data_IF_164305185935
#
_entry.id   IF_164305185935
#
_cell.length_a   1.000
_cell.length_b   1.000
_cell.length_c   1.000
_cell.angle_alpha   90.00
_cell.angle_beta   90.00
_cell.angle_gamma   90.00
#
_symmetry.space_group_name_H-M   'P 1'
#
loop_
_entity.id
_entity.type
_entity.pdbx_description
1 polymer ?
#
# COMPACT_ATOMS: atom_id res chain seq x y z
N UNK A 1 -2.10 -1.89 -9.88
CA UNK A 1 -2.95 -2.04 -11.23
C UNK A 1 -4.51 -1.60 -11.41
N UNK A 2 -4.85 -1.29 -9.79
CA UNK A 2 -6.12 -0.66 -9.91
C UNK A 2 -6.15 0.71 -8.66
N UNK A 3 -6.94 1.73 -8.96
CA UNK A 3 -7.03 2.84 -7.88
C UNK A 3 -7.26 2.41 -6.16
N UNK A 4 -7.94 1.12 -6.09
CA UNK A 4 -8.06 0.70 -4.60
C UNK A 4 -6.69 0.00 -4.17
N UNK A 5 -5.66 -0.51 -4.85
CA UNK A 5 -4.79 -1.41 -4.74
C UNK A 5 -3.87 -0.36 -3.91
N UNK A 6 -3.96 0.51 -3.26
CA UNK A 6 -2.75 1.51 -2.13
C UNK A 6 -3.40 2.40 -1.78
N UNK A 7 -3.10 2.94 -0.47
CA UNK A 7 -3.80 3.91 -0.21
C UNK A 7 -3.51 5.40 -0.79
N UNK A 8 -2.53 5.87 -1.11
CA UNK A 8 -2.08 6.91 -1.52
C UNK A 8 -2.61 6.77 -3.08
N UNK A 9 -2.79 5.74 -3.26
CA UNK A 9 -3.96 5.97 -5.34
C UNK A 9 -5.21 6.39 -4.91
N UNK A 10 -5.92 5.96 -3.59
CA UNK A 10 -7.27 5.81 -3.29
C UNK A 10 -7.49 7.57 -2.86
N UNK A 11 -6.57 8.30 -2.20
CA UNK A 11 -6.60 9.37 -1.94
C UNK A 11 -6.85 10.98 -2.47
N UNK A 12 -6.21 10.30 -3.94
CA UNK A 12 -5.97 11.10 -5.34
C UNK A 12 -7.12 10.98 -5.97
N UNK A 13 -7.29 9.28 -6.21
CA UNK A 13 -8.09 9.09 -7.46
C UNK A 13 -9.66 9.56 -7.74
N UNK A 14 -10.13 10.06 -6.40
CA UNK A 14 -11.35 11.09 -6.41
C UNK A 14 -11.20 12.48 -6.84
N UNK A 15 -9.63 12.72 -7.05
CA UNK A 15 -9.72 14.58 -7.08
C UNK A 15 -9.08 14.62 -8.39
N UNK A 16 -8.55 13.93 -8.93
CA UNK A 16 -7.48 13.91 -9.99
C UNK A 16 -8.59 13.38 -11.07
N UNK A 17 -9.88 12.90 -10.73
CA UNK A 17 -10.47 11.51 -12.03
C UNK A 17 -9.61 10.96 -12.52
N UNK A 18 -8.75 9.99 -11.67
CA UNK A 18 -7.47 8.55 -12.02
C UNK A 18 -8.90 7.29 -11.88
N UNK A 19 -8.98 7.16 -13.60
CA UNK A 19 -10.16 5.48 -13.27
C UNK A 19 -9.01 4.54 -13.33
N UNK A 20 -9.94 3.18 -13.45
CA UNK A 20 -8.71 1.79 -13.30
C UNK A 20 -7.66 2.03 -15.03
N UNK A 21 -8.07 2.20 -15.79
CA UNK A 21 -7.26 2.53 -16.94
C UNK A 21 -6.36 3.53 -17.13
N UNK A 22 -6.13 4.61 -16.38
CA UNK A 22 -5.10 5.54 -15.84
C UNK A 22 -4.20 4.71 -15.03
N UNK A 23 -4.42 4.53 -13.82
CA UNK A 23 -3.86 3.35 -12.93
C UNK A 23 -3.09 2.38 -14.03
N UNK A 24 -3.22 1.47 -14.68
CA UNK A 24 -3.11 1.11 -15.51
C UNK A 24 -2.00 1.29 -16.62
N UNK A 25 -2.10 2.02 -17.36
CA UNK A 25 -1.35 2.58 -18.45
C UNK A 25 -0.59 3.52 -18.05
N UNK A 26 -0.43 4.13 -17.06
CA UNK A 26 0.94 4.85 -16.25
C UNK A 26 1.39 4.40 -15.42
N UNK A 27 0.68 3.76 -14.52
CA UNK A 27 1.83 3.20 -12.91
C UNK A 27 2.10 2.03 -13.11
N UNK A 28 0.94 0.98 -14.15
CA UNK A 28 0.44 -0.12 -13.33
C UNK A 28 1.67 -1.24 -14.02
N UNK A 29 1.75 -1.21 -15.12
CA UNK A 29 3.30 -1.93 -16.41
C UNK A 29 4.59 -1.69 -15.67
N UNK A 30 4.43 -0.31 -15.23
CA UNK A 30 6.14 0.18 -14.50
C UNK A 30 6.52 -0.47 -13.47
N UNK A 31 5.36 -0.56 -12.88
CA UNK A 31 5.51 -0.90 -11.14
C UNK A 31 5.44 -2.48 -11.69
N UNK A 32 4.70 -3.34 -12.46
CA UNK A 32 5.47 -4.98 -12.93
C UNK A 32 6.51 -4.78 -13.00
N UNK A 33 6.73 -4.19 -14.05
CA UNK A 33 8.24 -4.56 -14.26
C UNK A 33 9.32 -4.37 -13.43
N UNK A 34 9.40 -3.12 -12.55
CA UNK A 34 10.07 -2.89 -10.99
C UNK A 34 9.97 -4.26 -10.22
N UNK A 35 8.69 -4.83 -10.01
CA UNK A 35 8.37 -5.84 -9.21
C UNK A 35 8.89 -7.36 -9.31
N UNK A 36 8.61 -7.39 -10.80
CA UNK A 36 9.15 -8.94 -11.55
C UNK A 36 10.64 -9.08 -11.86
N UNK A 37 11.01 -7.50 -11.69
CA UNK A 37 13.17 -7.81 -12.01
C UNK A 37 13.40 -7.73 -10.76
N UNK A 38 12.88 -7.02 -9.29
CA UNK A 38 13.55 -7.26 -8.08
C UNK A 38 13.27 -8.44 -7.02
N UNK A 39 11.87 -9.26 -7.59
CA UNK A 39 11.69 -10.24 -7.30
C UNK A 39 12.32 -11.44 -7.77
N UNK A 40 12.20 -11.23 -9.39
CA UNK A 40 13.24 -12.50 -9.59
C UNK A 40 14.68 -11.88 -9.87
N UNK A 41 16.03 -11.29 -9.36
CA UNK A 41 16.83 -10.80 -9.21
C UNK A 41 16.87 -11.48 -6.95
N UNK A 42 15.90 -10.82 -6.24
CA UNK A 42 15.86 -11.67 -5.15
C UNK A 42 15.82 -13.62 -4.98
N UNK A 43 15.25 -13.60 -6.10
CA UNK A 43 14.89 -15.35 -6.52
C UNK A 43 16.20 -15.80 -6.87
N UNK A 44 17.45 -15.26 -7.72
CA UNK A 44 18.33 -15.55 -8.18
C UNK A 44 19.47 -15.68 -7.44
N UNK A 45 19.31 -14.67 -6.21
CA UNK A 45 20.31 -14.19 -5.51
C UNK A 45 20.68 -15.45 -4.33
N UNK A 46 19.25 -16.10 -4.06
CA UNK A 46 19.00 -16.99 -3.07
C UNK A 46 18.49 -17.90 -3.52
N UNK A 47 18.80 -18.79 -4.97
CA UNK A 47 18.69 -19.74 -5.68
C UNK A 47 18.90 -21.02 -4.74
N UNK A 48 19.89 -20.68 -4.54
CA UNK A 48 20.59 -21.73 -3.57
C UNK A 48 20.16 -22.55 -2.40
N UNK A 49 19.89 -20.83 -1.50
CA UNK A 49 19.15 -21.42 -0.01
C UNK A 49 17.58 -22.26 -0.38
N UNK A 50 16.63 -21.22 -1.53
CA UNK A 50 15.49 -21.82 -1.81
C UNK A 50 15.70 -23.09 -2.18
N UNK A 51 16.81 -23.66 -2.95
CA UNK A 51 16.68 -24.83 -3.44
C UNK A 51 16.31 -25.63 -2.83
N UNK A 52 17.04 -25.32 -1.81
CA UNK A 52 17.39 -26.54 -0.19
C UNK A 52 16.27 -26.63 0.83
N UNK A 53 15.32 -25.52 0.72
CA UNK A 53 14.17 -25.57 1.53
C UNK A 53 13.49 -26.62 1.23
N UNK A 54 13.36 -27.43 1.96
CA UNK A 54 11.72 -28.75 2.26
C UNK A 54 10.44 -28.02 2.43
N UNK A 55 9.80 -27.63 1.67
CA UNK A 55 8.26 -27.13 1.86
C UNK A 55 7.59 -28.45 2.41
N UNK A 56 7.80 -28.40 3.34
CA UNK A 56 6.17 -29.50 4.16
C UNK A 56 4.93 -28.57 3.91
N UNK A 57 4.44 -29.38 3.32
CA UNK A 57 2.71 -29.11 2.92
C UNK A 57 2.38 -28.79 4.68
N UNK A 58 1.71 -27.68 5.18
CA UNK A 58 1.12 -27.52 6.61
C UNK A 58 0.48 -28.79 6.77
N UNK A 59 0.45 -29.74 7.42
CA UNK A 59 -0.79 -30.65 8.03
C UNK A 59 -1.12 -30.40 9.21
N UNK A 60 -2.57 -29.68 8.58
CA UNK A 60 -3.78 -29.53 9.36
C UNK A 60 -4.52 -28.01 9.30
N UNK A 61 -4.04 -27.38 8.48
CA UNK A 61 -5.45 -26.36 7.52
C UNK A 61 -6.39 -26.87 7.03
N UNK A 62 -7.25 -27.18 7.51
CA UNK A 62 -8.70 -27.75 6.50
C UNK A 62 -8.41 -26.20 5.76
N UNK A 63 -8.71 -27.14 4.29
CA UNK A 63 -9.16 -26.07 3.37
C UNK A 63 -11.00 -25.42 3.63
N UNK A 64 -10.77 -23.94 3.09
CA UNK A 64 -11.74 -22.90 3.64
C UNK A 64 -12.41 -23.25 2.55
N UNK A 65 -13.56 -24.02 2.74
CA UNK A 65 -14.83 -24.08 1.49
C UNK A 65 -14.99 -23.05 0.63
N UNK A 66 -15.24 -23.55 -0.81
CA UNK A 66 -14.75 -22.81 -2.30
C UNK A 66 -16.09 -21.59 -1.91
N UNK A 67 -17.05 -22.01 -1.50
CA UNK A 67 -18.53 -21.42 -1.51
C UNK A 67 -18.57 -20.35 -0.34
N UNK A 68 -17.28 -20.36 0.62
CA UNK A 68 -17.36 -19.65 1.62
C UNK A 68 -16.12 -18.33 1.33
N UNK A 69 -15.37 -18.74 0.54
CA UNK A 69 -14.29 -18.06 -0.35
C UNK A 69 -15.06 -16.66 -1.37
N UNK A 70 -16.32 -17.87 -1.97
CA UNK A 70 -17.12 -16.94 -3.25
C UNK A 70 -17.76 -15.65 -2.52
N UNK A 71 -18.50 -15.95 -1.37
CA UNK A 71 -19.49 -15.68 -0.55
C UNK A 71 -18.48 -14.36 -0.04
N UNK A 72 -17.17 -14.23 0.60
CA UNK A 72 -16.73 -13.50 1.07
C UNK A 72 -16.08 -12.17 -0.51
N UNK A 73 -15.83 -12.80 -1.42
CA UNK A 73 -15.54 -11.89 -2.56
C UNK A 73 -16.54 -11.41 -2.91
N UNK A 74 -18.12 -11.81 -2.60
CA UNK A 74 -19.38 -10.97 -2.83
C UNK A 74 -19.49 -10.18 -2.02
N UNK A 75 -19.47 -10.25 -0.88
CA UNK A 75 -19.42 -9.16 0.00
C UNK A 75 -18.70 -8.24 0.16
N UNK A 76 -17.26 -8.84 -0.07
CA UNK A 76 -15.79 -7.57 -0.45
C UNK A 76 -16.56 -6.64 -1.69
N UNK A 77 -16.77 -7.28 -3.09
CA UNK A 77 -17.41 -6.60 -4.11
C UNK A 77 -19.03 -5.85 -4.11
N UNK A 78 -19.73 -6.47 -3.25
CA UNK A 78 -21.04 -6.22 -2.52
C UNK A 78 -20.76 -4.13 -1.85
N UNK A 79 -19.58 -4.06 -0.79
CA UNK A 79 -18.80 -3.10 -0.39
C UNK A 79 -18.52 -2.46 -0.97
N UNK A 80 -17.66 -2.88 -1.93
CA UNK A 80 -16.95 -1.53 -2.97
C UNK A 80 -18.05 -0.64 -4.05
N UNK A 81 -19.03 -1.63 -4.58
CA UNK A 81 -20.36 -1.31 -5.35
C UNK A 81 -21.08 -0.48 -4.76
N UNK A 82 -21.33 -0.83 -3.46
CA UNK A 82 -22.19 -0.17 -2.55
C UNK A 82 -21.93 0.89 -1.52
N UNK A 83 -20.47 1.54 -1.90
CA UNK A 83 -19.82 2.37 -0.65
C UNK A 83 -20.62 3.78 -0.38
N UNK A 84 -21.39 3.57 -1.60
CA UNK A 84 -22.12 5.33 -1.45
C UNK A 84 -23.65 4.90 -0.78
N UNK A 85 -23.44 3.54 -0.35
CA UNK A 85 -25.16 3.75 0.33
C UNK A 85 -25.02 3.18 1.86
N UNK A 86 -24.86 4.23 2.68
CA UNK A 86 -24.93 4.05 4.14
C UNK A 86 -25.45 2.74 4.55
N UNK A 87 -26.88 2.13 4.40
CA UNK A 87 -27.43 1.44 4.69
C UNK A 87 -27.31 0.10 4.41
N UNK A 88 -26.68 0.11 2.98
CA UNK A 88 -26.75 -1.33 2.16
C UNK A 88 -25.37 -1.58 2.96
N UNK A 89 -24.19 -0.90 2.70
CA UNK A 89 -23.03 -0.84 3.38
C UNK A 89 -22.58 -1.48 4.90
N UNK A 90 -23.56 -1.22 5.49
CA UNK A 90 -23.85 -1.66 6.77
C UNK A 90 -24.53 -2.94 6.92
N UNK A 91 -25.25 -2.99 6.23
CA UNK A 91 -26.08 -4.47 6.06
C UNK A 91 -25.42 -5.62 5.57
N UNK A 92 -24.18 -5.26 4.79
CA UNK A 92 -23.78 -6.14 3.96
C UNK A 92 -22.04 -6.44 5.03
N UNK A 93 -21.76 -5.42 5.62
CA UNK A 93 -20.98 -5.69 6.55
C UNK A 93 -21.07 -6.50 7.74
N UNK A 94 -22.46 -5.96 8.33
CA UNK A 94 -22.60 -6.46 9.33
C UNK A 94 -23.04 -8.56 9.09
N UNK A 95 -23.27 -8.87 7.71
CA UNK A 95 -24.10 -10.17 7.39
C UNK A 95 -22.58 -10.82 7.02
N UNK A 96 -21.37 -10.34 6.53
CA UNK A 96 -19.72 -10.25 6.63
C UNK A 96 -19.79 -11.11 8.39
N UNK A 97 -19.81 -9.90 9.09
CA UNK A 97 -19.56 -10.20 10.35
C UNK A 97 -20.38 -11.67 10.86
N UNK A 98 -21.27 -11.38 10.57
CA UNK A 98 -22.34 -13.22 11.05
C UNK A 98 -22.19 -14.18 10.48
N UNK A 99 -21.51 -14.08 8.90
CA UNK A 99 -20.73 -14.98 8.74
C UNK A 99 -19.48 -15.52 9.20
N UNK A 100 -18.35 -14.65 9.41
CA UNK A 100 -17.21 -14.49 9.74
C UNK A 100 -17.40 -15.28 11.43
N UNK A 101 -18.48 -14.56 12.28
CA UNK A 101 -18.35 -15.37 13.49
C UNK A 101 -19.04 -16.91 13.38
N UNK A 102 -19.84 -17.12 12.34
CA UNK A 102 -20.54 -18.49 12.38
C UNK A 102 -19.67 -19.63 11.84
N UNK A 103 -19.18 -19.07 11.16
CA UNK A 103 -17.63 -20.12 10.48
C UNK A 103 -16.17 -19.93 10.91
N UNK A 104 -16.49 -18.63 11.96
CA UNK A 104 -15.06 -18.62 12.90
C UNK A 104 -14.16 -19.89 12.96
N UNK A 105 -14.23 -21.19 12.91
CA UNK A 105 -13.15 -22.39 12.54
C UNK A 105 -12.61 -22.36 10.79
N UNK A 106 -12.83 -21.60 10.48
CA UNK A 106 -12.67 -21.30 9.11
C UNK A 106 -11.65 -19.87 9.49
N UNK A 107 -12.02 -18.89 9.87
CA UNK A 107 -11.42 -17.50 9.65
C UNK A 107 -10.27 -17.47 11.09
N UNK A 108 -8.91 -16.44 10.63
CA UNK A 108 -8.52 -15.50 11.79
C UNK A 108 -8.97 -14.68 12.36
N UNK A 109 -8.82 -14.21 13.18
CA UNK A 109 -9.27 -13.03 14.33
C UNK A 109 -9.65 -11.58 13.43
N UNK A 110 -10.83 -11.34 13.39
CA UNK A 110 -11.05 -9.89 12.40
C UNK A 110 -10.47 -8.90 13.15
N UNK A 111 -9.43 -8.48 12.89
CA UNK A 111 -9.05 -6.74 12.80
C UNK A 111 -10.08 -5.45 12.49
N UNK A 112 -10.94 -5.78 13.34
CA UNK A 112 -11.90 -4.48 13.59
C UNK A 112 -11.44 -3.07 13.91
N UNK A 113 -10.07 -3.19 15.38
CA UNK A 113 -9.93 -2.43 16.13
C UNK A 113 -8.90 -1.68 15.17
N UNK A 114 -8.19 -2.50 14.32
CA UNK A 114 -7.32 -1.70 13.80
C UNK A 114 -7.69 -1.08 12.46
N UNK A 115 -8.79 -1.83 11.43
CA UNK A 115 -9.17 -1.02 10.51
C UNK A 115 -10.15 -0.12 11.22
N UNK A 116 -10.50 -0.10 12.14
CA UNK A 116 -11.47 1.61 12.56
C UNK A 116 -10.74 2.69 12.96
N UNK A 117 -8.94 2.07 13.64
CA UNK A 117 -7.99 2.97 13.31
C UNK A 117 -7.45 3.66 12.77
N UNK A 118 -7.21 2.99 11.42
CA UNK A 118 -6.81 3.32 10.21
C UNK A 118 -7.92 4.46 9.82
N UNK A 119 -9.09 4.18 10.06
CA UNK A 119 -10.48 5.04 9.73
C UNK A 119 -10.32 6.52 9.87
N UNK A 120 -10.12 6.28 11.72
CA UNK A 120 -10.12 7.43 12.05
C UNK A 120 -8.96 8.37 11.65
N UNK A 121 -7.90 7.57 11.71
CA UNK A 121 -6.35 8.50 11.23
C UNK A 121 -7.19 8.98 9.78
N UNK A 122 -7.65 8.36 8.75
CA UNK A 122 -8.40 8.83 7.30
C UNK A 122 -9.02 10.50 7.12
N UNK A 123 -9.95 9.74 8.30
CA UNK A 123 -11.04 11.22 8.72
C UNK A 123 -10.25 12.05 9.36
N UNK A 124 -9.18 12.10 10.52
CA UNK A 124 -8.62 12.96 10.99
C UNK A 124 -7.86 13.56 9.74
N UNK A 125 -7.24 13.10 9.39
CA UNK A 125 -6.05 13.64 7.47
C UNK A 125 -7.10 14.35 6.61
N UNK A 126 -8.65 13.98 6.52
CA UNK A 126 -9.55 14.50 5.68
C UNK A 126 -10.18 16.05 6.30
N UNK A 127 -10.40 15.41 7.72
CA UNK A 127 -10.65 17.22 8.36
C UNK A 127 -9.76 18.00 9.00
N UNK A 128 -8.51 17.54 8.98
CA UNK A 128 -7.32 18.75 9.31
C UNK A 128 -6.61 19.12 8.36
N UNK A 129 -6.17 18.04 7.45
CA UNK A 129 -5.63 18.38 6.42
C UNK A 129 -5.94 19.48 5.10
N UNK A 130 -6.74 19.30 5.20
CA UNK A 130 -7.40 20.76 4.17
C UNK A 130 -6.89 21.99 4.98
N UNK A 131 -6.54 22.16 6.28
CA UNK A 131 -6.06 23.47 6.63
C UNK A 131 -4.61 23.48 6.57
N UNK A 132 -3.84 22.60 5.98
CA UNK A 132 -2.51 22.50 5.78
C UNK A 132 -2.31 23.00 4.30
N UNK A 133 -3.04 23.36 3.70
CA UNK A 133 -3.19 23.93 2.19
C UNK A 133 -2.25 25.43 2.04
N UNK A 134 -2.27 26.07 3.12
CA UNK A 134 -1.48 27.51 3.17
C UNK A 134 -0.06 27.18 2.81
N UNK A 135 0.69 26.55 3.77
CA UNK A 135 2.03 26.04 3.72
C UNK A 135 2.57 25.27 2.96
N UNK A 136 1.74 24.49 2.61
CA UNK A 136 1.73 23.22 1.33
C UNK A 136 2.08 23.91 0.34
N UNK A 137 0.76 24.77 -0.51
CA UNK A 137 0.80 25.37 -1.52
C UNK A 137 2.13 26.17 -1.80
N UNK A 138 2.52 26.57 -1.41
CA UNK A 138 4.13 27.38 -1.58
C UNK A 138 5.32 26.66 -1.84
N UNK A 139 5.40 25.61 -0.60
CA UNK A 139 6.37 24.76 -0.87
C UNK A 139 6.21 23.97 -1.83
N UNK A 140 5.45 23.15 -2.50
CA UNK A 140 4.99 22.08 -3.78
C UNK A 140 5.29 23.11 -5.03
N UNK A 141 4.50 23.98 -5.01
CA UNK A 141 4.09 24.81 -6.03
C UNK A 141 5.62 25.38 -6.75
N UNK A 142 6.79 25.83 -5.91
CA UNK A 142 8.38 25.62 -6.28
C UNK A 142 9.14 24.74 -6.79
N UNK A 143 8.19 23.52 -6.20
CA UNK A 143 9.09 22.39 -7.05
C UNK A 143 9.50 22.25 -8.50
N UNK A 144 10.10 21.16 -8.82
CA UNK A 144 10.18 20.94 -10.05
C UNK A 144 9.46 19.39 -9.92
N UNK A 145 9.18 18.84 -11.06
CA UNK A 145 9.14 17.28 -11.23
C UNK A 145 9.90 16.54 -10.45
N UNK A 146 11.22 16.51 -10.50
CA UNK A 146 12.35 15.68 -10.02
C UNK A 146 12.42 16.00 -8.48
N UNK A 147 12.53 16.93 -8.27
CA UNK A 147 12.45 17.73 -6.84
C UNK A 147 11.35 17.25 -6.07
N UNK A 148 10.47 16.92 -6.32
CA UNK A 148 8.92 16.37 -5.90
C UNK A 148 8.73 14.53 -5.85
N UNK A 149 9.66 14.25 -6.86
CA UNK A 149 9.61 13.04 -6.90
C UNK A 149 10.42 12.41 -5.93
N UNK A 150 11.52 12.91 -5.40
CA UNK A 150 12.43 12.60 -4.56
C UNK A 150 12.43 12.80 -3.38
N UNK A 151 11.66 14.19 -3.52
CA UNK A 151 10.91 14.54 -1.62
C UNK A 151 9.71 13.44 -1.29
N UNK A 152 9.36 13.47 -2.93
CA UNK A 152 7.97 12.73 -1.74
C UNK A 152 8.98 10.95 -1.67
N UNK A 153 9.76 10.49 -2.28
CA UNK A 153 10.46 8.92 -2.08
C UNK A 153 10.77 8.98 -0.70
N UNK A 154 11.60 9.96 -0.43
CA UNK A 154 12.16 10.08 0.72
C UNK A 154 11.16 10.33 2.15
N UNK A 155 10.49 11.12 2.21
CA UNK A 155 9.57 11.66 2.75
C UNK A 155 8.36 10.50 3.26
N UNK A 156 8.25 9.71 2.20
CA UNK A 156 7.69 8.34 2.83
C UNK A 156 8.25 7.13 3.32
N UNK A 157 10.02 7.88 3.17
CA UNK A 157 10.58 6.52 3.78
C UNK A 157 10.53 6.58 5.42
N UNK A 158 9.60 8.00 5.86
CA UNK A 158 9.41 8.48 7.40
C UNK A 158 8.14 8.72 7.93
N UNK A 159 7.54 9.03 6.85
CA UNK A 159 5.56 9.32 6.66
C UNK A 159 5.21 8.05 6.29
N UNK A 160 3.63 8.56 6.45
CA UNK A 160 3.07 7.78 5.69
C UNK A 160 2.23 8.11 4.74
N UNK A 161 2.23 7.03 3.63
CA UNK A 161 2.30 7.52 1.78
C UNK A 161 1.61 7.59 1.61
N UNK A 162 -0.16 7.52 2.11
CA UNK A 162 -1.22 8.10 2.24
C UNK A 162 -1.32 9.33 2.39
N UNK A 163 -0.81 9.95 3.54
CA UNK A 163 -0.93 11.01 4.35
C UNK A 163 -0.23 11.96 3.12
N UNK A 164 1.13 11.43 2.52
CA UNK A 164 1.35 12.48 1.80
C UNK A 164 0.99 12.71 0.58
N UNK A 165 0.22 11.45 -0.01
CA UNK A 165 -0.64 12.11 -1.17
C UNK A 165 -1.73 12.89 -1.30
N UNK A 166 -2.47 12.75 -0.04
CA UNK A 166 -3.51 13.67 0.33
C UNK A 166 -3.26 14.56 0.41
N UNK A 167 -2.26 14.98 1.29
CA UNK A 167 -1.48 16.47 1.15
C UNK A 167 -1.39 17.25 0.31
N UNK A 168 -0.74 16.14 -0.64
CA UNK A 168 -0.18 17.29 -1.96
C UNK A 168 -1.26 17.24 -3.17
N UNK A 169 -2.22 16.26 -2.61
CA UNK A 169 -3.82 16.64 -3.39
C UNK A 169 -3.94 18.06 -3.19
N UNK A 170 -3.66 18.43 -2.17
CA UNK A 170 -4.97 19.80 -1.45
C UNK A 170 -4.03 20.97 -2.56
N UNK A 171 -3.09 20.98 -3.12
CA UNK A 171 -2.15 21.78 -3.89
C UNK A 171 -3.28 22.46 -5.30
N UNK A 172 -3.44 23.17 -5.26
CA UNK A 172 -3.83 24.11 -6.65
C UNK A 172 -2.93 24.45 -7.84
N UNK A 173 -3.42 23.97 -8.96
CA UNK A 173 -3.21 24.43 -10.16
C UNK A 173 -1.94 23.09 -10.84
N UNK A 174 -2.47 22.20 -10.36
CA UNK A 174 -1.34 21.11 -10.28
C UNK A 174 -1.34 20.35 -12.11
N UNK A 175 -0.38 20.25 -12.53
CA UNK A 175 0.02 19.94 -13.92
C UNK A 175 -0.32 18.01 -13.10
N UNK A 176 -0.28 17.09 -14.81
CA UNK A 176 -0.09 16.11 -14.76
C UNK A 176 1.76 15.50 -14.63
N UNK A 177 2.42 17.05 -14.76
CA UNK A 177 3.72 16.08 -14.62
C UNK A 177 4.13 15.72 -12.57
N UNK A 178 3.64 16.86 -11.82
CA UNK A 178 3.03 17.01 -10.54
C UNK A 178 2.93 16.08 -9.76
N UNK A 179 1.43 15.80 -10.29
CA UNK A 179 0.56 14.40 -9.86
C UNK A 179 0.91 13.45 -10.00
N UNK A 180 1.68 12.55 -11.12
CA UNK A 180 2.54 11.80 -11.44
C UNK A 180 3.67 11.78 -10.47
N UNK A 181 4.35 12.53 -10.50
CA UNK A 181 5.97 12.72 -9.90
C UNK A 181 5.82 12.30 -8.43
N UNK A 182 4.55 12.99 -7.66
CA UNK A 182 3.99 12.97 -5.99
C UNK A 182 3.90 11.42 -5.85
N UNK A 183 3.56 10.97 -6.70
CA UNK A 183 2.77 9.50 -6.18
C UNK A 183 3.37 8.36 -6.78
N UNK A 184 4.29 8.53 -7.47
CA UNK A 184 5.02 7.91 -8.15
C UNK A 184 6.88 7.69 -7.03
N UNK A 185 6.90 8.71 -7.01
CA UNK A 185 7.31 9.01 -5.80
C UNK A 185 7.50 8.37 -4.10
N UNK A 186 5.73 9.06 -4.07
CA UNK A 186 5.16 8.03 -2.30
C UNK A 186 5.58 6.72 -2.59
N UNK A 187 5.04 6.13 -4.12
CA UNK A 187 4.72 4.67 -4.42
C UNK A 187 6.01 4.08 -3.79
N UNK A 188 7.40 4.78 -4.74
CA UNK A 188 8.91 4.13 -4.61
C UNK A 188 9.71 4.17 -3.48
N UNK A 189 9.12 5.12 -2.29
CA UNK A 189 9.98 5.03 -1.23
C UNK A 189 8.73 3.81 -0.01
N UNK A 190 7.97 3.58 -0.52
CA UNK A 190 7.22 2.41 0.75
C UNK A 190 7.64 1.59 1.00
N UNK A 191 9.19 0.89 1.00
CA UNK A 191 9.95 0.13 1.15
C UNK A 191 11.51 0.16 1.41
N UNK A 192 11.44 1.69 2.26
CA UNK A 192 12.95 2.04 2.45
C UNK A 192 12.98 2.13 4.27
N UNK A 193 11.97 1.99 5.15
CA UNK A 193 12.04 1.53 6.52
C UNK A 193 10.75 0.99 7.01
N UNK A 194 10.70 0.25 8.26
CA UNK A 194 9.47 -0.36 9.06
C UNK A 194 8.51 0.84 8.82
N UNK A 195 8.79 1.57 9.40
CA UNK A 195 7.23 3.01 9.57
C UNK A 195 6.75 3.08 8.03
N UNK A 196 7.40 3.02 6.73
CA UNK A 196 7.18 3.66 5.64
C UNK A 196 5.65 3.46 5.23
N UNK A 197 5.16 1.66 5.60
CA UNK A 197 4.27 1.19 4.79
C UNK A 197 3.63 -0.22 5.54
N UNK A 198 2.41 -0.48 5.86
CA UNK A 198 1.98 -1.34 6.73
C UNK A 198 2.55 -2.60 6.14
N UNK A 199 2.75 -3.28 5.13
CA UNK A 199 3.14 -4.42 5.29
C UNK A 199 4.65 -4.62 5.93
N UNK A 200 5.51 -3.46 5.69
CA UNK A 200 6.58 -3.44 6.33
C UNK A 200 6.76 -4.27 7.72
N UNK A 201 6.19 -3.68 8.82
CA UNK A 201 5.79 -4.31 10.34
C UNK A 201 5.25 -5.48 10.12
N UNK A 202 4.41 -5.79 9.35
CA UNK A 202 3.79 -7.00 9.03
C UNK A 202 5.25 -7.81 9.08
N UNK A 203 5.77 -7.85 7.67
CA UNK A 203 7.26 -8.72 7.76
C UNK A 203 8.01 -8.46 8.25
N UNK A 204 8.48 -7.48 8.98
CA UNK A 204 9.22 -7.59 10.66
C UNK A 204 8.59 -8.19 12.05
N UNK A 205 7.43 -8.47 11.99
CA UNK A 205 6.94 -9.53 13.11
C UNK A 205 7.06 -10.86 12.56
N UNK A 206 6.90 -11.16 11.46
CA UNK A 206 7.56 -12.83 11.20
C UNK A 206 8.71 -12.97 10.89
N UNK A 207 9.63 -11.63 10.69
CA UNK A 207 11.27 -12.16 10.55
C UNK A 207 11.94 -11.61 11.62
N UNK A 208 11.31 -11.51 12.45
CA UNK A 208 12.42 -10.63 13.48
C UNK A 208 13.17 -11.98 14.01
N UNK A 209 12.40 -12.76 14.35
CA UNK A 209 13.08 -14.10 15.33
C UNK A 209 14.31 -14.96 14.67
N UNK A 210 14.17 -14.65 13.46
CA UNK A 210 15.51 -15.33 12.75
C UNK A 210 17.39 -14.59 12.92
N UNK A 211 16.29 -13.51 13.24
CA UNK A 211 17.97 -12.60 13.75
C UNK A 211 18.43 -12.24 15.13
N UNK A 212 19.40 -12.09 15.17
CA UNK A 212 20.13 -11.93 16.51
C UNK A 212 19.42 -10.60 17.96
N UNK A 213 19.27 -11.03 18.53
CA UNK A 213 18.52 -10.00 19.91
C UNK A 213 16.87 -10.03 19.52
N UNK A 214 16.41 -10.99 18.52
CA UNK A 214 15.09 -10.77 18.05
C UNK A 214 14.48 -9.46 17.00
N UNK A 215 15.61 -8.68 16.63
CA UNK A 215 15.37 -7.32 16.55
C UNK A 215 16.48 -6.90 15.14
N UNK A 216 15.59 -6.58 13.91
CA UNK A 216 15.88 -6.15 12.72
C UNK A 216 16.57 -4.76 12.89
N UNK A 217 17.91 -4.22 12.39
CA UNK A 217 18.80 -3.17 12.14
C UNK A 217 17.79 -2.14 11.39
N UNK A 218 17.66 -1.26 11.97
CA UNK A 218 16.58 0.20 11.45
C UNK A 218 17.82 0.97 9.90
N UNK A 219 18.89 0.90 9.91
CA UNK A 219 19.71 1.26 9.09
C UNK A 219 20.23 0.17 8.19
N UNK A 220 20.17 -1.15 8.75
CA UNK A 220 20.57 -2.00 7.91
C UNK A 220 19.71 -2.48 6.71
N UNK A 221 18.06 -2.07 7.19
CA UNK A 221 16.91 -2.18 6.74
C UNK A 221 17.27 -1.28 5.37
N UNK A 222 17.37 -0.28 5.82
CA UNK A 222 17.20 1.63 4.95
C UNK A 222 18.51 1.07 3.62
N UNK A 223 20.11 0.33 4.04
CA UNK A 223 20.77 0.21 3.07
C UNK A 223 20.08 -0.87 2.09
N UNK A 224 20.07 -1.95 2.33
CA UNK A 224 19.31 -2.96 1.90
C UNK A 224 18.54 -3.02 1.02
N UNK A 225 16.99 -2.31 1.42
CA UNK A 225 16.35 -1.36 0.77
C UNK A 225 16.91 -0.73 -0.40
N UNK A 226 17.80 -0.11 -0.46
CA UNK A 226 18.38 0.90 -1.43
C UNK A 226 18.50 0.20 -3.10
N UNK A 227 18.79 -0.82 -3.03
CA UNK A 227 18.74 -1.09 -4.51
C UNK A 227 17.80 -1.76 -5.38
N UNK A 228 16.57 -2.36 -4.59
CA UNK A 228 15.14 -2.53 -5.50
C UNK A 228 14.54 -1.43 -5.13
N UNK A 229 14.91 -0.19 -4.41
CA UNK A 229 13.69 0.93 -4.26
C UNK A 229 14.68 1.84 -6.15
N UNK A 230 15.81 1.93 -6.04
CA UNK A 230 16.59 2.19 -7.04
C UNK A 230 16.05 1.77 -8.80
N UNK A 231 15.92 0.26 -8.37
CA UNK A 231 14.70 -0.33 -9.70
C UNK A 231 13.61 0.76 -9.82
N UNK A 232 12.19 0.46 -8.76
CA UNK A 232 11.65 1.16 -8.86
C UNK A 232 11.57 2.62 -9.40
N UNK A 233 13.16 3.56 -8.65
CA UNK A 233 13.42 4.92 -9.30
C UNK A 233 13.34 4.38 -10.72
N UNK A 234 14.18 4.17 -11.39
CA UNK A 234 14.60 3.88 -12.75
C UNK A 234 13.15 3.69 -13.74
N UNK A 235 12.32 2.85 -13.18
CA UNK A 235 11.02 1.99 -13.65
C UNK A 235 10.30 2.99 -14.15
N UNK A 236 10.39 4.14 -13.01
CA UNK A 236 9.16 4.90 -12.59
C UNK A 236 9.98 6.68 -13.40
N UNK A 237 10.80 6.58 -13.98
CA UNK A 237 11.78 7.69 -14.15
C UNK A 237 11.91 7.95 -15.75
N UNK A 238 12.04 6.80 -15.96
CA UNK A 238 12.81 6.80 -17.48
C UNK A 238 11.96 5.77 -18.50
N UNK A 239 10.73 4.88 -17.85
CA UNK A 239 9.81 4.07 -18.65
C UNK A 239 8.55 5.15 -18.22
#
# INVERSE_FOLDING_TARGET
LTHFAAPPVLMVAARWDWDMWYMLSNFGWKAAIAVLFNAGLATWLFRSELSRLDVKPEAGRAGVPPLLIALHVLFLAGIVFFAHHPVVFVGVFLLFLGIAEGYSHYHDRLILREGLLVGFFLAGLVTLGNQQQWWLQDVLAGMDSTALFFGATSLTAITDNAALTYLGSLVEGTDEAFRYSLVAGAVTGGGLTVIANAPNPAAFAILRGNFDDEAINPLGLLVTALPPTMVAVIAFQVL
#
